data_IF_169308949620
#
_entry.id   IF_169308949620
#
_cell.length_a   1.000
_cell.length_b   1.000
_cell.length_c   1.000
_cell.angle_alpha   90.00
_cell.angle_beta   90.00
_cell.angle_gamma   90.00
#
_symmetry.space_group_name_H-M   'P 1'
#
loop_
_entity.id
_entity.type
_entity.pdbx_description
1 polymer ?
#
# COMPACT_ATOMS: atom_id res chain seq x y z
N UNK A 1 -14.00 7.54 19.48
CA UNK A 1 -13.26 7.09 20.12
C UNK A 1 -12.21 6.68 19.21
N UNK A 2 -10.84 7.25 19.69
CA UNK A 2 -9.43 6.77 18.39
C UNK A 2 -9.07 5.40 18.71
N UNK A 3 -9.38 4.85 20.01
CA UNK A 3 -8.93 3.32 20.33
C UNK A 3 -9.62 3.03 21.43
N UNK A 4 -9.64 1.51 21.30
CA UNK A 4 -10.81 0.80 21.89
C UNK A 4 -9.80 -0.57 22.08
N UNK A 5 -10.18 -1.67 23.45
CA UNK A 5 -9.64 -2.34 23.83
C UNK A 5 -9.99 -3.59 24.40
N UNK A 6 -9.85 -4.87 24.11
CA UNK A 6 -10.54 -5.66 23.81
C UNK A 6 -10.08 -7.16 25.10
N UNK A 7 -9.89 -7.21 26.00
CA UNK A 7 -9.70 -7.92 27.08
C UNK A 7 -9.85 -9.30 26.97
N UNK A 8 -9.37 -10.52 27.33
CA UNK A 8 -9.31 -11.58 26.92
C UNK A 8 -9.98 -12.37 28.59
N UNK A 9 -10.06 -13.62 28.89
CA UNK A 9 -10.63 -14.42 29.89
C UNK A 9 -9.59 -14.03 31.51
N UNK A 10 -8.49 -13.52 30.83
CA UNK A 10 -7.21 -13.64 31.90
C UNK A 10 -7.17 -12.36 31.98
N UNK A 11 -8.09 -11.21 31.77
CA UNK A 11 -7.98 -10.08 32.09
C UNK A 11 -6.80 -9.00 31.01
N UNK A 12 -6.33 -9.72 30.30
CA UNK A 12 -5.00 -8.95 29.13
C UNK A 12 -5.57 -8.79 28.23
N UNK A 13 -4.81 -7.62 27.83
CA UNK A 13 -5.56 -6.85 26.04
C UNK A 13 -5.18 -7.84 25.04
N UNK A 14 -6.53 -8.53 24.56
CA UNK A 14 -6.14 -9.24 23.59
C UNK A 14 -5.98 -8.47 22.09
N UNK A 15 -6.83 -7.78 21.64
CA UNK A 15 -7.03 -7.51 20.64
C UNK A 15 -7.16 -5.12 21.35
N UNK A 16 -7.07 -4.54 19.97
CA UNK A 16 -6.76 -3.30 19.82
C UNK A 16 -7.77 -3.13 18.78
N UNK A 17 -8.64 -2.09 18.61
CA UNK A 17 -9.36 -1.34 17.58
C UNK A 17 -8.49 -0.07 17.54
N UNK A 18 -7.92 0.87 16.34
CA UNK A 18 -7.66 1.96 16.13
C UNK A 18 -8.70 2.36 15.11
N UNK A 19 -8.80 3.62 15.28
CA UNK A 19 -9.21 4.71 13.95
C UNK A 19 -7.94 4.67 12.95
N UNK A 20 -7.89 5.00 12.26
CA UNK A 20 -6.28 4.91 11.61
C UNK A 20 -6.53 6.44 10.49
N UNK A 21 -8.11 6.91 10.38
CA UNK A 21 -8.81 8.18 9.89
C UNK A 21 -8.78 7.73 8.22
N UNK A 22 -8.32 8.34 7.65
CA UNK A 22 -9.05 8.34 6.17
C UNK A 22 -8.11 8.04 5.19
N UNK A 23 -8.39 6.84 4.44
CA UNK A 23 -7.48 7.64 3.26
C UNK A 23 -7.27 8.16 1.92
N UNK A 24 -6.29 8.67 1.84
CA UNK A 24 -6.24 9.99 0.44
C UNK A 24 -5.76 9.40 -1.04
N UNK A 25 -6.11 9.22 -1.83
CA UNK A 25 -6.00 8.58 -2.96
C UNK A 25 -4.98 9.47 -4.37
N UNK A 26 -4.93 10.82 -3.64
CA UNK A 26 -4.55 11.98 -4.88
C UNK A 26 -2.76 12.03 -4.83
N UNK A 27 -2.33 12.30 -6.12
CA UNK A 27 -0.82 11.71 -6.27
C UNK A 27 -0.12 13.26 -4.97
N UNK A 28 -0.32 14.29 -4.72
CA UNK A 28 -0.21 15.14 -3.49
C UNK A 28 -0.09 14.83 -2.67
N UNK A 29 -1.01 14.18 -2.08
CA UNK A 29 -0.89 13.34 -0.94
C UNK A 29 0.09 12.10 -0.80
N UNK A 30 0.57 11.54 -2.17
CA UNK A 30 1.91 10.42 -2.10
C UNK A 30 3.48 11.37 -2.44
N UNK A 31 3.36 12.54 -1.96
CA UNK A 31 4.30 12.75 -2.75
C UNK A 31 4.66 12.52 -4.47
N UNK A 32 3.74 12.11 -4.81
CA UNK A 32 4.10 11.42 -6.10
C UNK A 32 4.36 12.71 -7.48
N UNK A 33 5.20 12.25 -8.38
CA UNK A 33 5.14 13.15 -9.27
C UNK A 33 3.96 13.51 -10.20
N UNK A 34 3.24 14.38 -11.06
CA UNK A 34 2.69 14.16 -12.01
C UNK A 34 1.41 15.29 -11.42
N UNK A 35 0.27 15.27 -12.45
CA UNK A 35 -1.11 15.66 -12.22
C UNK A 35 -1.83 15.88 -10.27
N UNK A 36 -1.63 16.81 -9.51
CA UNK A 36 -1.58 16.68 -8.39
C UNK A 36 -2.81 15.72 -7.88
N UNK A 37 -4.00 16.71 -8.47
CA UNK A 37 -5.61 15.98 -8.24
C UNK A 37 -5.69 14.58 -8.85
N UNK A 38 -4.75 14.08 -9.57
CA UNK A 38 -4.98 12.80 -10.21
C UNK A 38 -5.30 11.52 -9.19
N UNK A 39 -6.07 10.89 -8.85
CA UNK A 39 -6.08 9.55 -7.67
C UNK A 39 -4.92 8.55 -9.02
N UNK A 40 -4.35 7.97 -8.13
CA UNK A 40 -3.81 6.53 -8.28
C UNK A 40 -4.26 5.08 -8.19
N UNK A 41 -5.10 4.49 -9.38
CA UNK A 41 -6.03 3.61 -8.56
C UNK A 41 -5.78 2.79 -10.61
N UNK A 42 -5.68 1.70 -10.31
CA UNK A 42 -5.20 0.74 -11.29
C UNK A 42 -4.45 1.18 -12.43
N UNK A 43 -3.17 2.16 -12.17
CA UNK A 43 -2.27 2.82 -13.13
C UNK A 43 -1.72 2.14 -13.61
N UNK A 44 -1.44 1.59 -14.87
CA UNK A 44 -0.04 0.96 -15.06
C UNK A 44 1.29 1.77 -14.83
N UNK A 45 2.42 1.00 -14.21
CA UNK A 45 3.87 0.96 -13.91
C UNK A 45 5.01 0.00 -14.47
N UNK A 46 5.56 0.44 -15.85
CA UNK A 46 6.63 0.11 -15.96
C UNK A 46 7.86 -0.13 -14.95
N UNK A 47 8.21 -1.33 -15.16
CA UNK A 47 9.25 -1.78 -14.00
C UNK A 47 9.86 -2.77 -14.48
N UNK A 48 11.40 -2.58 -14.75
CA UNK A 48 12.18 -3.19 -15.40
C UNK A 48 12.13 -4.02 -16.52
N UNK A 49 11.39 -5.28 -16.39
CA UNK A 49 10.69 -6.67 -17.35
C UNK A 49 9.31 -6.74 -16.93
N UNK A 50 8.53 -6.22 -16.29
CA UNK A 50 7.19 -6.07 -16.56
C UNK A 50 6.53 -4.85 -16.33
N UNK A 51 5.18 -4.81 -16.82
CA UNK A 51 4.45 -3.73 -16.13
C UNK A 51 3.23 -4.00 -15.12
N UNK A 52 3.44 -3.24 -13.92
CA UNK A 52 2.14 -3.36 -12.85
C UNK A 52 1.07 -2.59 -13.48
N UNK A 53 -0.14 -3.05 -12.52
CA UNK A 53 -1.32 -2.24 -12.07
C UNK A 53 -0.96 -2.32 -10.94
N UNK A 54 -0.93 -0.55 -10.75
CA UNK A 54 -0.78 -0.14 -8.87
C UNK A 54 -1.90 0.62 -8.67
N UNK A 55 -1.93 0.78 -7.08
CA UNK A 55 -2.90 1.46 -6.61
C UNK A 55 -2.21 2.20 -5.10
N UNK A 56 -2.01 3.42 -5.33
CA UNK A 56 -1.47 4.22 -4.31
C UNK A 56 -2.43 4.87 -3.31
N UNK A 57 -1.93 4.77 -2.10
CA UNK A 57 -2.66 5.50 -0.94
C UNK A 57 -1.87 5.93 0.25
N UNK A 58 -2.67 6.99 0.86
CA UNK A 58 -1.46 7.42 1.78
C UNK A 58 -2.44 7.33 2.94
N UNK A 59 -2.02 6.47 4.25
CA UNK A 59 -2.59 6.78 5.29
C UNK A 59 -1.57 7.81 6.20
N UNK A 60 -1.16 8.82 6.17
CA UNK A 60 -0.37 8.88 6.68
C UNK A 60 1.68 8.94 6.49
N UNK A 61 1.43 7.89 5.61
CA UNK A 61 3.05 7.94 4.55
C UNK A 61 2.27 6.87 3.57
N UNK A 62 3.19 7.29 2.32
CA UNK A 62 3.11 6.48 1.03
C UNK A 62 2.79 5.48 1.13
N UNK A 63 1.81 4.17 0.92
CA UNK A 63 1.77 2.98 -0.18
C UNK A 63 1.39 2.99 -1.35
N UNK A 64 1.98 1.65 -2.02
CA UNK A 64 1.71 1.22 -3.80
C UNK A 64 1.28 0.02 -3.67
N UNK A 65 0.17 -0.49 -4.25
CA UNK A 65 -0.62 -1.74 -3.68
C UNK A 65 -0.59 -2.47 -4.70
N UNK A 66 -0.03 -3.49 -5.06
CA UNK A 66 0.08 -4.16 -6.52
C UNK A 66 -0.57 -5.56 -6.18
N UNK A 67 -1.23 -5.61 -7.04
CA UNK A 67 -1.95 -7.12 -6.81
C UNK A 67 -1.42 -8.77 -7.76
N UNK A 68 -1.00 -9.59 -7.18
CA UNK A 68 -0.35 -10.86 -7.62
C UNK A 68 -1.59 -11.98 -6.82
N UNK A 69 -0.82 -12.93 -8.53
CA UNK A 69 -1.69 -14.06 -8.27
C UNK A 69 -1.09 -15.45 -7.74
N UNK A 70 0.10 -15.22 -7.12
CA UNK A 70 0.77 -16.05 -6.10
C UNK A 70 2.01 -15.32 -5.45
N UNK A 71 1.80 -15.47 -4.33
CA UNK A 71 3.29 -15.08 -3.44
C UNK A 71 4.34 -15.62 -2.88
N UNK A 72 3.92 -16.86 -2.91
CA UNK A 72 5.06 -18.02 -2.88
C UNK A 72 6.19 -17.59 -3.75
N UNK A 73 6.09 -17.42 -4.45
CA UNK A 73 7.41 -17.50 -5.85
C UNK A 73 7.82 -15.76 -6.41
N UNK A 74 6.45 -15.24 -5.91
CA UNK A 74 6.84 -13.97 -6.60
C UNK A 74 8.35 -12.88 -6.02
N UNK A 75 9.13 -12.93 -7.28
CA UNK A 75 9.97 -11.75 -6.55
C UNK A 75 10.26 -10.56 -5.98
N UNK A 76 9.54 -10.36 -4.68
CA UNK A 76 8.99 -9.45 -4.17
C UNK A 76 10.33 -8.38 -3.51
N UNK A 77 11.25 -9.03 -3.31
CA UNK A 77 12.67 -7.85 -3.28
C UNK A 77 12.95 -7.49 -4.17
N UNK A 78 12.97 -7.98 -5.47
CA UNK A 78 13.58 -7.28 -6.70
C UNK A 78 12.67 -6.20 -7.20
N UNK A 79 11.24 -6.37 -7.27
CA UNK A 79 10.41 -5.07 -7.79
C UNK A 79 9.81 -4.36 -6.40
N UNK A 80 9.87 -4.74 -5.34
CA UNK A 80 9.88 -3.74 -4.41
C UNK A 80 10.96 -2.66 -4.24
N UNK A 81 12.53 -2.97 -4.73
CA UNK A 81 13.67 -2.43 -4.11
C UNK A 81 13.19 -0.86 -5.45
N UNK A 82 13.29 -2.07 -7.03
CA UNK A 82 13.01 -0.93 -8.00
C UNK A 82 11.78 0.37 -7.76
N UNK A 83 10.56 -0.32 -7.19
CA UNK A 83 9.32 0.75 -7.19
C UNK A 83 9.33 1.19 -6.13
N UNK A 84 10.31 0.89 -4.82
CA UNK A 84 10.78 2.33 -3.80
C UNK A 84 11.67 3.46 -4.29
N UNK A 85 12.22 2.97 -5.14
CA UNK A 85 13.32 4.28 -5.42
C UNK A 85 12.82 4.56 -6.71
N UNK A 86 11.68 4.50 -7.32
CA UNK A 86 11.08 4.86 -9.06
C UNK A 86 11.08 6.62 -8.53
N UNK A 87 11.43 7.16 -9.82
CA UNK A 87 11.04 8.04 -10.04
C UNK A 87 10.20 8.79 -9.71
N UNK A 88 9.12 8.33 -10.05
CA UNK A 88 7.63 9.15 -9.75
C UNK A 88 7.18 9.02 -8.56
N UNK A 89 8.06 8.44 -7.41
CA UNK A 89 8.03 8.52 -6.03
C UNK A 89 9.28 9.19 -5.18
N UNK A 90 9.49 10.72 -5.56
CA UNK A 90 10.37 11.02 -5.20
C UNK A 90 11.06 10.85 -3.16
N UNK A 91 9.97 10.99 -2.76
CA UNK A 91 9.83 10.56 -0.95
C UNK A 91 10.05 8.75 -0.89
N UNK A 92 10.68 8.07 -1.72
CA UNK A 92 10.20 6.82 -1.88
C UNK A 92 8.81 6.52 -1.36
N UNK A 93 8.46 4.73 -1.25
CA UNK A 93 6.76 4.74 -1.25
C UNK A 93 7.53 2.89 -0.92
N UNK A 94 6.26 2.98 -0.01
CA UNK A 94 6.03 1.56 0.88
C UNK A 94 5.69 0.14 -0.23
N UNK A 95 5.57 -0.59 -0.42
CA UNK A 95 5.24 -1.61 -1.67
C UNK A 95 4.68 -2.70 -1.07
N UNK A 96 3.65 -2.82 -1.45
CA UNK A 96 2.35 -3.85 -0.93
C UNK A 96 2.61 -5.08 -1.94
N UNK A 97 2.65 -6.06 -2.09
CA UNK A 97 2.22 -7.37 -2.59
C UNK A 97 1.06 -8.30 -2.30
N UNK A 98 -0.06 -8.05 -2.91
CA UNK A 98 -1.45 -8.71 -2.41
C UNK A 98 -1.76 -9.82 -3.38
N UNK A 99 -2.09 -11.15 -2.27
CA UNK A 99 -2.81 -12.26 -3.03
C UNK A 99 -3.91 -12.16 -2.35
N UNK A 100 -5.03 -12.98 -3.50
CA UNK A 100 -6.37 -12.34 -3.29
C UNK A 100 -6.65 -14.40 -2.85
N UNK A 101 -6.67 -14.74 -1.44
CA UNK A 101 -6.96 -15.95 -0.81
C UNK A 101 -8.55 -16.05 -1.30
N UNK A 102 -9.60 -15.35 -1.33
CA UNK A 102 -10.72 -15.61 -1.43
C UNK A 102 -11.63 -14.40 -1.75
N UNK A 103 -12.67 -14.91 -2.61
CA UNK A 103 -13.66 -13.31 -3.21
C UNK A 103 -14.50 -12.83 -1.93
N UNK A 104 -14.67 -11.84 -2.30
CA UNK A 104 -15.82 -11.56 -1.06
C UNK A 104 -16.93 -12.11 -0.49
#
# INVERSE_FOLDING_TARGET
>A
LPLTMYPNSHERIDKVRVNMGRPRLTRESLPMVGPVNEQVINMDLEILDKTFQVTCVSMGNPHCVIYVDNLDDFPVKKYGYAIENHELFPRRINVEFVEVISPN
#
